data_IF_259404685374
#
_entry.id   IF_259404685374
#
_cell.length_a   1.000
_cell.length_b   1.000
_cell.length_c   1.000
_cell.angle_alpha   90.00
_cell.angle_beta   90.00
_cell.angle_gamma   90.00
#
_symmetry.space_group_name_H-M   'P 1'
#
loop_
_entity.id
_entity.type
_entity.pdbx_description
1 polymer ?
#
# COMPACT_ATOMS: atom_id res chain seq x y z
N UNK A 1 31.92 -24.78 -12.73
CA UNK A 1 31.03 -24.07 -13.87
C UNK A 1 29.34 -24.74 -13.95
N UNK A 2 28.62 -23.77 -13.98
CA UNK A 2 27.40 -24.41 -14.10
C UNK A 2 26.81 -24.63 -15.80
N UNK A 3 26.60 -26.17 -16.21
CA UNK A 3 26.19 -26.31 -17.82
C UNK A 3 24.80 -25.93 -17.35
N UNK A 4 24.31 -25.22 -18.34
CA UNK A 4 22.53 -24.68 -18.71
C UNK A 4 22.24 -25.96 -18.89
N UNK A 5 20.96 -26.00 -17.92
CA UNK A 5 20.27 -27.88 -18.54
C UNK A 5 19.39 -27.04 -19.97
N UNK A 6 19.40 -28.15 -20.69
CA UNK A 6 19.34 -28.34 -22.09
C UNK A 6 17.37 -27.36 -22.15
N UNK A 7 16.80 -27.80 -21.00
CA UNK A 7 15.80 -26.81 -20.93
C UNK A 7 16.39 -25.27 -20.50
N UNK A 8 16.66 -25.09 -20.02
CA UNK A 8 17.21 -23.38 -19.99
C UNK A 8 17.60 -23.15 -21.35
N UNK A 9 18.34 -23.36 -21.81
CA UNK A 9 18.83 -23.29 -23.11
C UNK A 9 17.66 -23.37 -24.34
N UNK A 10 16.33 -24.20 -23.95
CA UNK A 10 15.43 -24.26 -25.18
C UNK A 10 14.62 -23.37 -24.63
N UNK A 11 14.40 -22.55 -23.45
CA UNK A 11 13.66 -21.88 -22.83
C UNK A 11 13.89 -20.55 -23.28
N UNK A 12 15.72 -19.98 -23.07
CA UNK A 12 15.88 -19.29 -23.33
C UNK A 12 15.70 -18.81 -25.63
N UNK A 13 15.87 -19.80 -26.19
CA UNK A 13 15.34 -19.69 -27.46
C UNK A 13 13.98 -19.57 -27.63
N UNK A 14 12.79 -19.97 -26.60
CA UNK A 14 11.60 -19.54 -26.34
C UNK A 14 11.26 -18.24 -26.21
N UNK A 15 12.39 -17.43 -25.08
CA UNK A 15 12.07 -15.87 -24.99
C UNK A 15 12.30 -15.12 -26.10
N UNK A 16 13.28 -15.37 -26.70
CA UNK A 16 13.56 -14.72 -28.01
C UNK A 16 12.85 -14.92 -28.93
N UNK A 17 12.23 -16.42 -29.06
CA UNK A 17 11.30 -15.93 -30.15
C UNK A 17 9.43 -15.28 -29.80
N UNK A 18 9.31 -15.51 -28.55
CA UNK A 18 7.66 -14.49 -28.30
C UNK A 18 8.08 -13.26 -28.02
N UNK A 19 9.71 -12.64 -27.82
CA UNK A 19 9.86 -11.36 -27.95
C UNK A 19 9.98 -10.50 -29.60
N UNK A 20 9.60 -11.65 -30.32
CA UNK A 20 10.06 -11.16 -31.32
C UNK A 20 8.12 -11.51 -32.10
N UNK A 21 7.67 -12.12 -31.80
CA UNK A 21 5.78 -12.73 -31.83
C UNK A 21 4.93 -11.45 -31.04
N UNK A 22 5.49 -10.69 -30.35
CA UNK A 22 4.55 -9.50 -30.00
C UNK A 22 5.47 -8.13 -30.29
N UNK A 23 5.65 -7.73 -31.36
CA UNK A 23 5.61 -6.17 -31.48
C UNK A 23 4.77 -5.31 -30.39
N UNK A 24 5.10 -4.71 -30.06
CA UNK A 24 4.39 -3.23 -29.16
C UNK A 24 3.29 -3.01 -29.91
N UNK A 25 2.32 -2.70 -29.85
CA UNK A 25 0.79 -2.40 -30.23
C UNK A 25 1.56 -0.85 -31.22
N UNK A 26 1.99 -1.12 -32.29
CA UNK A 26 2.34 0.41 -33.21
C UNK A 26 1.03 0.56 -34.20
N UNK A 27 0.60 1.36 -33.85
CA UNK A 27 -0.10 2.09 -35.30
C UNK A 27 -1.19 1.78 -35.80
N UNK A 28 -2.51 1.58 -35.47
CA UNK A 28 -3.48 1.91 -36.04
C UNK A 28 -3.79 3.34 -36.54
N UNK A 29 -3.66 3.62 -38.05
CA UNK A 29 -3.88 4.84 -38.86
C UNK A 29 -5.22 5.53 -38.17
N UNK A 30 -5.34 6.94 -37.60
CA UNK A 30 -6.52 7.62 -37.35
C UNK A 30 -6.93 8.39 -38.20
N UNK A 31 -8.27 7.86 -39.16
CA UNK A 31 -9.06 8.77 -39.94
C UNK A 31 -8.89 10.04 -40.03
N UNK A 32 -8.13 11.17 -40.73
CA UNK A 32 -8.31 12.22 -40.74
C UNK A 32 -10.00 12.92 -40.78
N UNK A 33 -10.63 13.51 -39.45
CA UNK A 33 -11.75 13.83 -39.13
C UNK A 33 -11.83 15.53 -39.62
N UNK A 34 -12.08 15.80 -40.84
CA UNK A 34 -12.20 17.20 -41.25
C UNK A 34 -13.59 17.66 -40.46
N UNK A 35 -13.10 18.47 -39.56
CA UNK A 35 -14.24 19.31 -39.08
C UNK A 35 -14.49 20.44 -40.05
N UNK A 36 -15.61 20.25 -40.11
CA UNK A 36 -16.56 21.54 -40.68
C UNK A 36 -16.37 22.66 -39.57
N UNK A 37 -16.99 23.70 -40.23
CA UNK A 37 -17.26 24.93 -39.32
C UNK A 37 -18.78 25.21 -38.74
N UNK A 38 -19.01 24.71 -37.70
CA UNK A 38 -20.81 25.18 -36.96
C UNK A 38 -20.73 26.26 -37.31
N UNK A 39 -21.56 27.01 -38.12
CA UNK A 39 -22.66 27.94 -37.73
C UNK A 39 -23.74 27.87 -37.10
N UNK A 40 -23.79 28.88 -36.47
CA UNK A 40 -24.64 28.80 -34.55
C UNK A 40 -26.16 29.07 -35.43
N UNK A 41 -26.66 28.65 -34.67
CA UNK A 41 -28.22 28.81 -34.32
C UNK A 41 -29.11 30.50 -34.57
N UNK A 42 -30.04 31.01 -35.11
CA UNK A 42 -30.81 32.06 -34.89
C UNK A 42 -31.38 31.53 -33.47
N UNK A 43 -30.88 33.25 -32.42
CA UNK A 43 -31.79 33.32 -31.52
C UNK A 43 -33.26 33.64 -32.01
N UNK A 44 -34.37 32.94 -31.09
CA UNK A 44 -35.58 33.69 -31.18
C UNK A 44 -36.08 33.79 -29.56
N UNK A 45 -36.54 34.52 -29.71
CA UNK A 45 -37.06 35.64 -28.44
C UNK A 45 -38.84 35.17 -28.52
N UNK A 46 -39.24 34.31 -27.54
CA UNK A 46 -40.52 34.85 -26.91
C UNK A 46 -40.76 34.40 -25.67
N UNK A 47 -40.79 35.36 -24.45
CA UNK A 47 -42.00 34.88 -23.59
C UNK A 47 -42.91 34.05 -23.06
N UNK A 48 -42.78 33.76 -21.59
CA UNK A 48 -43.79 32.63 -21.11
C UNK A 48 -43.80 32.35 -19.83
N UNK A 49 -44.31 33.13 -18.60
CA UNK A 49 -44.46 32.44 -17.26
C UNK A 49 -45.57 31.27 -17.13
N UNK A 50 -44.89 30.36 -16.31
CA UNK A 50 -45.22 29.26 -15.19
C UNK A 50 -44.73 28.62 -14.12
N UNK A 51 -44.81 28.15 -12.92
CA UNK A 51 -43.99 27.04 -12.54
C UNK A 51 -45.09 26.40 -11.92
N UNK A 52 -45.05 25.17 -13.02
CA UNK A 52 -45.64 23.84 -12.42
C UNK A 52 -44.92 22.70 -12.34
N UNK A 53 -44.62 22.32 -10.64
CA UNK A 53 -43.72 21.15 -10.20
C UNK A 53 -44.45 19.98 -10.74
N UNK A 54 -43.90 18.82 -10.99
CA UNK A 54 -44.09 17.53 -11.36
C UNK A 54 -43.50 16.78 -10.27
N UNK A 55 -44.21 15.52 -9.99
CA UNK A 55 -44.60 14.66 -8.90
C UNK A 55 -43.18 13.80 -9.19
N UNK A 56 -42.25 13.40 -8.71
CA UNK A 56 -40.96 11.91 -8.87
C UNK A 56 -41.84 10.64 -9.09
N UNK A 57 -42.43 10.46 -10.37
CA UNK A 57 -42.52 9.10 -10.87
C UNK A 57 -41.34 7.98 -11.09
N UNK A 58 -40.81 7.29 -10.21
CA UNK A 58 -39.68 6.67 -10.59
C UNK A 58 -39.51 5.36 -11.29
N UNK A 59 -39.40 5.43 -12.56
CA UNK A 59 -39.19 4.38 -13.07
C UNK A 59 -38.71 3.38 -12.95
N UNK A 60 -38.78 1.97 -12.52
CA UNK A 60 -37.68 0.79 -12.33
C UNK A 60 -37.30 0.48 -13.86
N UNK A 61 -36.12 0.58 -13.28
CA UNK A 61 -34.96 0.48 -14.64
C UNK A 61 -34.34 -1.64 -14.21
N UNK A 62 -35.00 -1.96 -14.90
CA UNK A 62 -34.07 -4.28 -14.39
C UNK A 62 -33.55 -3.65 -15.43
N UNK A 63 -32.24 -4.07 -15.34
CA UNK A 63 -31.13 -4.10 -15.96
C UNK A 63 -30.96 -5.47 -15.35
N UNK A 64 -30.27 -6.47 -15.86
CA UNK A 64 -29.40 -7.29 -15.71
C UNK A 64 -28.05 -7.45 -15.05
N UNK A 65 -27.97 -8.07 -14.48
CA UNK A 65 -26.28 -8.35 -13.75
C UNK A 65 -25.30 -8.66 -14.66
N UNK A 66 -24.63 -8.30 -15.63
CA UNK A 66 -23.03 -8.43 -16.23
C UNK A 66 -22.50 -9.27 -15.52
N UNK A 67 -22.13 -10.46 -15.60
CA UNK A 67 -20.85 -10.50 -14.71
C UNK A 67 -19.75 -10.11 -14.83
N UNK A 68 -19.92 -9.64 -13.55
CA UNK A 68 -18.34 -8.45 -13.20
C UNK A 68 -17.45 -9.93 -12.81
N UNK A 69 -16.45 -10.09 -13.33
CA UNK A 69 -15.24 -10.63 -12.33
C UNK A 69 -14.88 -10.16 -11.60
N UNK A 70 -15.55 -10.38 -10.27
CA UNK A 70 -15.06 -10.12 -8.64
C UNK A 70 -13.32 -10.19 -8.84
N UNK A 71 -12.86 -9.39 -9.01
CA UNK A 71 -11.34 -9.26 -8.43
C UNK A 71 -11.52 -9.45 -6.51
N UNK A 72 -11.15 -10.62 -6.33
CA UNK A 72 -10.62 -10.52 -4.47
C UNK A 72 -9.95 -9.44 -4.36
N UNK A 73 -10.00 -8.84 -3.25
CA UNK A 73 -9.64 -7.16 -2.70
C UNK A 73 -8.60 -7.88 -2.03
N UNK A 74 -6.76 -7.81 -2.83
CA UNK A 74 -5.85 -7.87 -2.05
C UNK A 74 -5.43 -7.68 -1.32
N UNK A 75 -6.19 -6.66 -0.32
CA UNK A 75 -5.94 -6.33 1.25
C UNK A 75 -6.53 -7.44 2.53
N UNK A 76 -7.36 -8.29 1.68
CA UNK A 76 -7.53 -9.75 2.40
C UNK A 76 -6.23 -10.63 2.40
N UNK A 77 -5.48 -10.50 2.15
CA UNK A 77 -4.15 -11.33 2.28
C UNK A 77 -3.54 -10.20 3.37
N UNK A 78 -3.05 -9.28 3.14
CA UNK A 78 -2.06 -8.31 4.28
C UNK A 78 -3.19 -8.70 5.57
N UNK A 79 -4.66 -8.84 5.74
CA UNK A 79 -5.11 -9.23 6.70
C UNK A 79 -4.79 -10.24 7.42
N UNK A 80 -4.83 -11.45 6.85
CA UNK A 80 -4.55 -12.76 6.90
C UNK A 80 -3.02 -12.96 7.15
N UNK A 81 -2.24 -11.98 6.68
CA UNK A 81 -0.41 -12.44 6.79
C UNK A 81 -0.60 -11.56 8.22
N UNK A 82 -1.13 -10.18 8.69
CA UNK A 82 -1.00 -9.56 9.65
C UNK A 82 -1.54 -10.63 11.37
N UNK A 83 -2.44 -11.08 10.49
CA UNK A 83 -3.59 -12.19 11.71
C UNK A 83 -2.21 -13.19 11.98
N UNK A 84 -1.71 -14.10 10.90
CA UNK A 84 -0.88 -14.37 11.15
C UNK A 84 0.22 -15.15 11.93
N UNK A 85 1.35 -12.82 11.73
CA UNK A 85 2.50 -12.72 12.44
C UNK A 85 1.98 -12.56 13.93
N UNK A 86 0.39 -12.20 14.17
CA UNK A 86 0.41 -12.14 15.41
C UNK A 86 -0.03 -13.38 16.52
N UNK A 87 -0.42 -14.02 15.50
CA UNK A 87 -0.96 -15.94 15.76
C UNK A 87 0.53 -16.66 16.30
N UNK A 88 1.76 -16.19 15.42
CA UNK A 88 2.80 -17.14 15.36
C UNK A 88 3.60 -16.34 16.42
N UNK A 89 3.75 -14.95 16.85
CA UNK A 89 4.08 -14.32 18.16
C UNK A 89 3.41 -14.33 19.73
N UNK A 90 2.39 -15.10 19.36
CA UNK A 90 1.25 -15.66 20.37
C UNK A 90 1.90 -16.98 20.77
N UNK A 91 2.19 -18.41 20.18
CA UNK A 91 2.90 -19.23 20.11
C UNK A 91 4.01 -19.56 20.92
N UNK A 92 4.90 -17.88 20.56
CA UNK A 92 6.28 -18.55 21.51
C UNK A 92 5.81 -17.73 22.63
N UNK A 93 5.35 -18.87 24.16
CA UNK A 93 5.56 -19.21 24.92
C UNK A 93 7.11 -19.27 25.60
N UNK A 94 7.93 -18.79 26.42
CA UNK A 94 9.31 -19.04 26.73
C UNK A 94 8.88 -20.94 27.77
N UNK A 95 9.12 -21.53 27.34
CA UNK A 95 9.80 -22.87 28.31
C UNK A 95 11.35 -22.74 28.52
N UNK A 96 10.73 -22.20 30.31
CA UNK A 96 11.78 -22.19 30.85
C UNK A 96 12.75 -23.40 30.99
N UNK A 97 14.07 -23.61 30.28
CA UNK A 97 14.47 -24.84 30.42
C UNK A 97 15.83 -24.65 31.15
N UNK A 98 15.67 -24.89 32.97
CA UNK A 98 16.50 -25.79 33.71
C UNK A 98 17.48 -26.57 32.97
N UNK A 99 19.03 -26.17 32.70
CA UNK A 99 20.35 -27.04 32.68
C UNK A 99 20.07 -27.80 33.56
N UNK A 100 20.76 -29.15 34.02
CA UNK A 100 21.63 -29.50 34.85
C UNK A 100 21.83 -30.91 34.05
N UNK A 101 23.22 -31.35 33.75
CA UNK A 101 23.46 -32.90 34.12
C UNK A 101 23.87 -33.07 33.05
N UNK A 102 25.44 -33.45 32.33
CA UNK A 102 25.90 -34.01 31.51
C UNK A 102 25.61 -35.92 31.51
N UNK A 103 25.79 -36.39 30.70
CA UNK A 103 27.11 -36.99 30.78
C UNK A 103 26.91 -38.19 29.03
N UNK A 104 28.12 -38.66 28.45
CA UNK A 104 28.46 -39.11 27.56
C UNK A 104 27.68 -40.88 27.13
N UNK A 105 28.16 -41.36 26.12
CA UNK A 105 27.83 -42.69 25.19
C UNK A 105 26.52 -43.26 24.51
N UNK A 106 27.30 -42.90 23.02
CA UNK A 106 26.55 -44.02 22.20
C UNK A 106 26.23 -44.99 22.49
N UNK A 107 25.31 -45.28 21.04
CA UNK A 107 25.69 -46.42 20.42
C UNK A 107 24.06 -47.18 20.09
N UNK A 108 23.89 -47.48 19.23
CA UNK A 108 23.41 -48.75 18.34
C UNK A 108 21.51 -48.53 18.07
N UNK A 109 21.72 -48.68 16.90
CA UNK A 109 20.47 -49.14 15.52
C UNK A 109 19.53 -50.75 16.49
N UNK A 110 18.34 -50.46 15.87
CA UNK A 110 17.59 -51.29 15.80
C UNK A 110 16.59 -51.13 15.25
N UNK A 111 15.86 -51.81 13.72
CA UNK A 111 14.87 -51.84 12.98
C UNK A 111 13.48 -52.42 13.79
N UNK A 112 12.76 -51.63 13.72
CA UNK A 112 11.70 -52.26 13.09
C UNK A 112 10.07 -52.07 13.23
N UNK A 113 9.21 -51.50 12.15
CA UNK A 113 8.10 -52.15 11.78
C UNK A 113 6.56 -51.61 12.54
N UNK A 114 5.37 -51.11 11.65
CA UNK A 114 3.97 -51.51 11.76
C UNK A 114 3.43 -50.70 13.29
N UNK A 115 2.86 -49.96 12.58
CA UNK A 115 1.04 -50.27 12.42
C UNK A 115 0.26 -49.66 13.11
N UNK A 116 -0.59 -48.82 12.88
CA UNK A 116 -1.68 -48.33 14.06
C UNK A 116 -2.77 -47.14 13.82
N UNK A 117 -4.00 -47.61 12.94
CA UNK A 117 -4.72 -47.08 13.25
C UNK A 117 -5.02 -46.14 15.05
N UNK A 118 -6.14 -44.74 14.77
CA UNK A 118 -6.76 -44.58 15.93
C UNK A 118 -6.99 -43.12 16.00
N UNK A 119 -8.37 -43.29 15.27
CA UNK A 119 -9.51 -42.15 15.87
C UNK A 119 -9.66 -41.77 16.93
N UNK A 120 -9.43 -40.57 17.63
CA UNK A 120 -10.66 -40.02 18.36
C UNK A 120 -10.65 -38.73 18.88
N UNK A 121 -11.78 -38.27 18.08
CA UNK A 121 -12.06 -36.62 19.06
C UNK A 121 -12.08 -37.05 20.31
N UNK A 122 -12.28 -35.85 20.92
CA UNK A 122 -12.39 -35.12 22.68
C UNK A 122 -12.45 -33.63 22.22
N UNK A 123 -13.63 -32.64 22.24
CA UNK A 123 -13.99 -32.28 23.61
C UNK A 123 -13.30 -32.14 24.65
N UNK A 124 -12.94 -30.81 24.94
CA UNK A 124 -12.49 -30.50 26.17
C UNK A 124 -13.58 -28.87 26.05
N UNK A 125 -13.77 -28.70 27.44
CA UNK A 125 -14.96 -27.77 27.92
C UNK A 125 -14.02 -26.63 29.00
N UNK A 126 -14.18 -25.20 28.96
CA UNK A 126 -14.32 -24.43 30.05
C UNK A 126 -12.74 -24.36 30.91
N UNK A 127 -12.32 -23.27 30.92
CA UNK A 127 -12.31 -22.33 32.17
C UNK A 127 -11.86 -21.56 32.45
N UNK A 128 -13.02 -20.38 32.97
CA UNK A 128 -12.69 -19.13 33.64
C UNK A 128 -11.56 -18.66 34.93
N UNK A 129 -10.83 -18.09 34.41
CA UNK A 129 -10.16 -17.49 35.71
C UNK A 129 -9.94 -15.91 35.63
N UNK A 130 -10.67 -15.10 36.25
CA UNK A 130 -10.55 -13.86 37.26
C UNK A 130 -9.62 -13.88 38.40
N UNK A 131 -8.68 -12.69 38.58
CA UNK A 131 -7.70 -12.50 39.47
C UNK A 131 -6.39 -12.91 39.80
N UNK A 132 -5.03 -11.78 39.12
CA UNK A 132 -4.51 -11.62 40.45
C UNK A 132 -4.14 -9.40 40.49
N UNK A 133 -4.15 -9.08 41.12
CA UNK A 133 -3.35 -7.78 41.71
C UNK A 133 -2.76 -7.92 42.39
N UNK A 134 -1.55 -7.81 42.30
CA UNK A 134 -0.09 -6.96 43.62
C UNK A 134 0.36 -5.54 43.15
N UNK A 135 0.01 -4.61 44.10
CA UNK A 135 0.93 -3.22 44.17
C UNK A 135 2.20 -3.31 43.99
N UNK A 136 3.01 -2.38 43.35
CA UNK A 136 4.24 -2.17 43.31
C UNK A 136 4.47 -1.06 44.28
N UNK A 137 5.71 -0.86 45.70
CA UNK A 137 6.24 -0.61 46.49
C UNK A 137 6.65 0.50 46.00
N UNK A 138 6.47 2.07 46.81
CA UNK A 138 7.33 3.11 46.33
C UNK A 138 8.69 3.15 46.99
N UNK A 139 9.60 3.21 46.53
CA UNK A 139 10.53 3.75 46.95
C UNK A 139 11.48 4.74 47.09
N UNK A 140 11.02 5.59 48.39
CA UNK A 140 11.63 7.15 49.10
C UNK A 140 12.95 6.63 49.17
N UNK A 141 13.75 7.78 48.47
CA UNK A 141 15.76 7.39 49.09
C UNK A 141 15.79 8.97 49.14
N UNK A 142 15.74 8.75 50.38
CA UNK A 142 16.63 9.88 51.34
C UNK A 142 17.96 10.43 50.45
N UNK A 143 18.49 11.59 50.38
CA UNK A 143 19.95 11.78 50.27
C UNK A 143 20.70 13.45 50.50
N UNK A 144 20.96 13.34 51.57
CA UNK A 144 21.78 14.47 52.30
C UNK A 144 22.93 14.60 51.62
N UNK A 145 23.00 16.29 51.91
CA UNK A 145 24.26 16.70 52.01
C UNK A 145 25.33 16.50 50.70
N UNK A 146 25.31 18.00 50.16
CA UNK A 146 26.45 17.92 48.99
C UNK A 146 26.68 19.61 49.18
N UNK A 147 27.32 20.29 50.33
CA UNK A 147 27.56 21.73 50.55
C UNK A 147 28.66 22.24 48.67
N UNK A 148 28.01 22.52 48.01
CA UNK A 148 28.72 23.23 46.61
C UNK A 148 29.01 24.64 47.29
N UNK A 149 30.23 25.10 46.69
CA UNK A 149 30.61 26.42 47.13
C UNK A 149 30.33 27.23 46.04
N UNK A 150 29.71 28.62 46.03
CA UNK A 150 29.41 29.19 45.12
C UNK A 150 30.27 30.36 44.75
N UNK A 151 30.84 29.92 43.69
CA UNK A 151 31.37 31.14 42.82
C UNK A 151 30.74 31.59 41.70
N UNK A 152 30.58 32.67 41.69
CA UNK A 152 30.55 33.79 40.54
C UNK A 152 29.85 33.71 39.38
N UNK A 153 28.46 35.04 39.18
CA UNK A 153 28.74 35.59 38.24
C UNK A 153 28.30 35.56 36.82
N UNK A 154 27.67 34.56 36.63
CA UNK A 154 27.28 34.63 35.09
C UNK A 154 25.86 35.03 34.82
N UNK A 155 26.29 36.51 34.02
CA UNK A 155 24.71 37.10 33.16
C UNK A 155 23.69 36.18 33.24
N UNK A 156 22.70 36.11 33.87
CA UNK A 156 21.27 35.21 33.70
C UNK A 156 21.12 35.81 32.21
N UNK A 157 21.40 34.75 30.97
CA UNK A 157 20.50 34.83 29.82
C UNK A 157 19.05 35.02 29.64
N UNK A 158 18.83 36.36 29.07
CA UNK A 158 16.79 36.15 29.09
C UNK A 158 16.11 35.09 29.44
N UNK A 159 15.19 34.77 29.88
CA UNK A 159 14.36 33.69 30.06
C UNK A 159 13.92 33.37 28.78
N UNK A 160 14.62 32.93 27.77
CA UNK A 160 14.37 32.04 26.31
C UNK A 160 12.95 31.79 27.10
N UNK A 161 12.16 32.95 25.85
CA UNK A 161 10.57 32.56 25.35
C UNK A 161 10.55 31.22 25.18
N UNK A 162 9.58 30.46 25.80
CA UNK A 162 9.18 28.65 25.17
C UNK A 162 8.92 28.26 23.90
N UNK A 163 9.76 28.55 22.67
CA UNK A 163 9.46 28.31 21.40
C UNK A 163 8.57 27.99 21.55
N UNK A 164 7.79 28.22 20.10
CA UNK A 164 6.26 27.69 20.12
C UNK A 164 6.41 26.30 19.75
N UNK A 165 5.78 25.43 20.67
CA UNK A 165 5.85 24.06 20.55
C UNK A 165 5.35 23.62 19.48
N UNK A 166 6.05 23.34 18.29
CA UNK A 166 5.86 22.68 17.07
C UNK A 166 4.52 21.92 17.36
N UNK A 167 3.82 22.16 16.83
CA UNK A 167 2.38 21.06 16.38
C UNK A 167 3.09 19.51 15.95
N UNK A 168 2.41 18.92 17.31
CA UNK A 168 2.76 16.98 16.52
C UNK A 168 2.12 16.94 15.41
N UNK A 169 3.24 16.24 14.06
CA UNK A 169 3.00 15.85 12.63
C UNK A 169 1.79 15.35 12.97
N UNK A 170 0.56 15.82 11.98
CA UNK A 170 -0.44 14.93 11.52
C UNK A 170 -0.06 13.09 11.25
N UNK A 171 -1.16 12.68 11.76
CA UNK A 171 -1.07 11.00 11.60
C UNK A 171 -1.47 10.80 10.18
N UNK A 172 -0.55 9.50 9.48
CA UNK A 172 -1.08 8.95 8.19
C UNK A 172 -2.96 8.86 8.37
N UNK A 173 -3.31 9.01 6.91
CA UNK A 173 -4.96 8.41 6.97
C UNK A 173 -4.75 6.45 7.56
N UNK A 174 -4.28 6.03 7.31
CA UNK A 174 -4.29 4.28 7.75
C UNK A 174 -4.57 4.60 9.54
N UNK A 175 -2.76 5.27 9.54
CA UNK A 175 -2.58 5.43 11.13
C UNK A 175 -3.96 6.13 11.92
N UNK A 176 -4.49 7.42 11.42
CA UNK A 176 -5.94 7.44 11.97
C UNK A 176 -7.02 6.82 11.85
N UNK A 177 -7.47 5.60 10.76
CA UNK A 177 -8.19 5.16 10.68
C UNK A 177 -8.33 3.52 11.64
N UNK A 178 -7.08 3.13 11.60
CA UNK A 178 -7.05 1.77 12.26
C UNK A 178 -6.45 1.93 14.08
N UNK A 179 -5.73 2.81 14.31
CA UNK A 179 -5.15 2.88 15.04
C UNK A 179 -5.90 3.80 16.10
N UNK A 180 -6.11 5.11 16.08
CA UNK A 180 -6.84 6.78 16.83
C UNK A 180 -8.21 6.37 16.76
N UNK A 181 -9.04 6.09 15.63
CA UNK A 181 -10.36 6.08 15.75
C UNK A 181 -10.27 5.06 16.75
N UNK A 182 -9.96 3.69 16.08
CA UNK A 182 -10.30 2.04 17.05
C UNK A 182 -9.69 2.54 18.84
N UNK A 183 -8.80 3.22 18.91
CA UNK A 183 -8.38 3.50 20.73
C UNK A 183 -9.91 3.92 21.24
N UNK A 184 -10.78 4.53 20.61
CA UNK A 184 -12.32 5.22 21.25
C UNK A 184 -12.97 4.15 21.22
N UNK A 185 -13.24 2.25 20.93
CA UNK A 185 -14.06 1.54 20.78
C UNK A 185 -15.41 1.57 21.57
N UNK A 186 -14.84 1.54 22.95
CA UNK A 186 -15.66 1.76 24.40
C UNK A 186 -16.90 3.24 24.13
N UNK A 187 -16.37 3.90 23.19
CA UNK A 187 -16.98 5.46 23.07
C UNK A 187 -18.00 4.83 22.08
N UNK A 188 -18.23 4.11 21.18
CA UNK A 188 -18.61 4.01 19.63
C UNK A 188 -20.61 3.71 19.97
N UNK A 189 -21.16 4.50 19.28
CA UNK A 189 -22.67 4.58 19.21
C UNK A 189 -23.32 4.91 20.56
N UNK A 190 -22.63 6.06 21.39
CA UNK A 190 -23.09 6.93 22.42
C UNK A 190 -22.74 8.51 22.22
N UNK A 191 -23.20 9.29 21.38
CA UNK A 191 -22.76 10.38 20.67
C UNK A 191 -23.38 10.57 22.00
N UNK A 192 -22.35 12.36 22.56
CA UNK A 192 -22.95 12.97 23.55
C UNK A 192 -24.17 14.02 22.91
N UNK A 193 -24.86 14.68 24.39
CA UNK A 193 -26.53 14.81 23.94
C UNK A 193 -26.19 16.29 22.66
N UNK A 194 -27.13 16.29 21.63
CA UNK A 194 -26.97 17.24 20.55
C UNK A 194 -25.93 16.76 18.98
N UNK A 195 -25.22 15.44 19.01
CA UNK A 195 -24.70 14.92 18.56
C UNK A 195 -25.44 13.87 17.74
N UNK A 196 -27.01 13.82 17.40
CA UNK A 196 -27.35 12.94 17.37
C UNK A 196 -27.65 13.19 15.77
N UNK A 197 -26.86 13.79 14.86
CA UNK A 197 -27.26 13.55 13.55
C UNK A 197 -26.01 13.39 13.04
N UNK A 198 -25.44 12.90 11.55
CA UNK A 198 -24.40 12.47 11.18
C UNK A 198 -24.13 13.81 9.72
N UNK A 199 -22.44 14.58 10.11
CA UNK A 199 -23.05 15.60 9.54
C UNK A 199 -22.70 15.46 7.83
N UNK A 200 -22.60 14.31 7.20
CA UNK A 200 -22.24 14.00 6.22
C UNK A 200 -23.89 13.31 5.55
N UNK A 201 -24.74 12.69 6.37
CA UNK A 201 -25.37 11.84 5.37
C UNK A 201 -26.96 12.50 5.86
N UNK A 202 -26.76 13.29 6.79
CA UNK A 202 -28.19 13.98 7.92
C UNK A 202 -29.21 13.17 8.64
N UNK A 203 -28.61 11.87 8.42
CA UNK A 203 -29.36 11.24 9.09
C UNK A 203 -29.57 10.61 10.52
N UNK A 204 -30.34 10.66 10.81
CA UNK A 204 -29.90 10.27 12.88
C UNK A 204 -29.66 9.42 13.23
N UNK A 205 -28.49 9.45 14.50
CA UNK A 205 -28.20 8.30 14.79
C UNK A 205 -29.32 7.49 15.75
N UNK A 206 -29.91 6.24 15.12
CA UNK A 206 -31.01 5.16 16.20
C UNK A 206 -29.85 3.97 15.90
N UNK A 207 -30.07 3.54 16.91
CA UNK A 207 -29.65 1.62 16.98
C UNK A 207 -30.14 1.26 15.76
N UNK A 208 -30.82 1.46 15.08
CA UNK A 208 -31.14 0.43 13.96
C UNK A 208 -30.41 0.52 12.52
N UNK A 209 -30.09 2.28 12.28
CA UNK A 209 -29.32 2.93 11.41
C UNK A 209 -27.85 2.17 11.32
N UNK A 210 -26.90 1.64 12.60
CA UNK A 210 -26.01 1.25 12.89
C UNK A 210 -25.85 0.18 11.89
N UNK A 211 -27.14 -0.68 11.63
CA UNK A 211 -26.80 -1.73 11.19
C UNK A 211 -26.64 -1.87 9.78
N UNK A 212 -27.05 -0.72 9.26
CA UNK A 212 -27.27 -0.63 7.90
C UNK A 212 -26.30 0.59 7.45
N UNK A 213 -25.49 1.51 8.16
CA UNK A 213 -24.55 2.46 7.96
C UNK A 213 -23.39 2.59 8.62
N UNK A 214 -22.96 1.85 9.78
CA UNK A 214 -21.97 1.29 10.19
C UNK A 214 -22.12 1.98 11.58
N UNK A 215 -20.92 2.01 12.41
CA UNK A 215 -20.40 2.57 13.57
C UNK A 215 -20.57 3.87 13.62
N UNK A 216 -21.52 4.60 14.82
CA UNK A 216 -21.72 6.06 14.81
C UNK A 216 -19.96 6.64 15.82
N UNK A 217 -18.71 7.03 15.32
CA UNK A 217 -18.12 6.96 15.85
C UNK A 217 -17.17 8.30 16.08
N UNK A 218 -16.87 8.39 17.55
CA UNK A 218 -15.79 10.00 17.70
C UNK A 218 -14.77 10.75 16.65
N UNK A 219 -14.88 11.77 15.74
CA UNK A 219 -13.27 12.22 15.15
C UNK A 219 -12.38 12.75 16.85
N UNK A 220 -11.72 12.72 16.33
CA UNK A 220 -9.93 13.62 17.40
C UNK A 220 -10.98 14.82 17.82
N UNK A 221 -11.82 15.95 17.00
CA UNK A 221 -12.10 17.17 17.36
C UNK A 221 -13.28 16.72 17.86
N UNK A 222 -13.67 15.37 18.33
CA UNK A 222 -14.97 15.03 19.44
C UNK A 222 -16.29 15.35 18.62
N UNK A 223 -16.77 16.15 16.93
CA UNK A 223 -17.22 15.63 16.25
C UNK A 223 -17.91 14.04 16.14
N UNK A 224 -18.99 13.90 15.69
CA UNK A 224 -19.48 12.43 15.71
C UNK A 224 -19.92 12.12 14.20
N UNK A 225 -19.81 11.29 13.43
CA UNK A 225 -20.36 10.59 12.35
C UNK A 225 -20.04 9.16 12.21
N UNK A 226 -20.75 8.82 11.03
CA UNK A 226 -21.03 7.12 10.67
C UNK A 226 -19.57 6.52 10.15
N UNK A 227 -19.22 5.90 10.43
CA UNK A 227 -17.70 5.00 10.31
C UNK A 227 -17.71 5.30 8.85
N UNK A 228 -18.47 4.28 8.15
CA UNK A 228 -18.55 4.59 6.48
C UNK A 228 -19.11 6.19 5.90
N UNK A 229 -19.75 6.70 6.49
CA UNK A 229 -19.62 8.36 5.73
C UNK A 229 -18.86 9.09 5.99
N UNK A 230 -17.68 8.22 6.92
CA UNK A 230 -16.56 9.08 7.54
C UNK A 230 -15.24 8.82 6.42
N UNK A 231 -15.24 7.25 6.08
CA UNK A 231 -14.50 6.87 5.02
C UNK A 231 -14.70 7.25 3.35
N UNK A 232 -16.18 7.14 3.31
CA UNK A 232 -16.51 8.27 1.50
C UNK A 232 -16.34 9.58 1.96
N UNK A 233 -16.46 10.37 3.13
CA UNK A 233 -15.90 11.36 3.26
C UNK A 233 -14.31 11.97 2.74
N UNK A 234 -13.43 11.29 3.29
CA UNK A 234 -12.26 10.64 3.09
C UNK A 234 -11.65 10.20 1.50
N UNK A 235 -12.53 9.50 0.60
CA UNK A 235 -12.40 9.30 -0.52
C UNK A 235 -12.59 10.07 -1.48
N UNK A 236 -13.42 11.48 -1.21
CA UNK A 236 -13.86 12.26 -2.18
C UNK A 236 -12.50 13.53 -2.70
N UNK A 237 -13.20 13.94 -3.93
CA UNK A 237 -12.25 14.91 -4.91
C UNK A 237 -12.54 16.03 -3.95
N UNK A 238 -12.45 16.48 -2.70
CA UNK A 238 -12.78 17.67 -2.27
C UNK A 238 -11.87 18.33 -1.58
N UNK A 239 -10.82 19.56 -1.41
CA UNK A 239 -9.71 19.89 -0.48
C UNK A 239 -9.87 19.69 0.76
N UNK A 240 -11.38 19.59 1.53
CA UNK A 240 -11.43 19.46 2.67
C UNK A 240 -11.37 17.46 3.04
N UNK A 241 -10.93 16.77 2.00
CA UNK A 241 -11.04 15.39 2.56
C UNK A 241 -10.01 14.90 3.81
N UNK A 242 -9.51 15.73 4.41
CA UNK A 242 -8.35 15.46 5.77
C UNK A 242 -9.02 15.97 6.60
N UNK A 243 -9.96 16.66 6.80
CA UNK A 243 -10.60 17.67 7.79
C UNK A 243 -12.06 16.74 7.72
N UNK A 244 -12.18 17.66 9.52
CA UNK A 244 -13.62 17.23 10.04
C UNK A 244 -14.83 17.64 8.98
N UNK A 245 -15.41 17.32 8.50
CA UNK A 245 -16.85 17.78 8.21
C UNK A 245 -17.70 18.99 8.73
N UNK A 246 -17.53 19.14 9.95
CA UNK A 246 -17.92 20.35 10.79
C UNK A 246 -17.14 21.30 11.01
N UNK A 247 -16.26 20.83 11.76
CA UNK A 247 -15.19 21.86 12.17
C UNK A 247 -14.31 22.72 11.10
N UNK A 248 -13.76 21.07 10.17
CA UNK A 248 -12.68 21.88 9.15
C UNK A 248 -11.20 21.54 9.77
N UNK A 249 -11.26 21.22 11.05
CA UNK A 249 -9.90 21.01 11.98
C UNK A 249 -9.51 19.57 10.65
N UNK A 250 -7.98 19.59 10.41
CA UNK A 250 -7.32 18.97 9.76
C UNK A 250 -7.02 17.56 11.03
N UNK A 251 -7.45 16.54 10.46
CA UNK A 251 -7.29 15.49 11.50
C UNK A 251 -5.89 14.45 10.78
N UNK A 252 -5.67 14.37 9.80
CA UNK A 252 -4.70 13.30 9.15
C UNK A 252 -3.99 13.99 8.07
N UNK A 253 -2.87 13.01 7.34
CA UNK A 253 -2.26 13.52 6.02
C UNK A 253 -2.85 13.08 5.19
N UNK A 254 -3.47 13.32 4.31
CA UNK A 254 -3.94 12.47 3.13
C UNK A 254 -3.28 12.33 2.16
N UNK A 255 -3.38 10.69 1.61
CA UNK A 255 -2.31 10.69 0.43
C UNK A 255 -3.50 9.60 -0.49
N UNK A 256 -3.32 9.45 -1.89
CA UNK A 256 -4.55 8.95 -2.63
C UNK A 256 -4.69 7.56 -2.88
N UNK A 257 -3.17 7.35 -2.56
CA UNK A 257 -2.75 6.00 -2.28
C UNK A 257 -3.22 5.07 -0.99
N UNK A 258 -2.95 5.71 0.18
CA UNK A 258 -3.74 5.66 1.39
C UNK A 258 -5.25 5.17 1.28
N UNK A 259 -5.56 6.14 0.76
CA UNK A 259 -7.30 6.34 0.56
C UNK A 259 -7.51 5.54 -0.46
N UNK A 260 -7.14 5.09 -1.60
CA UNK A 260 -7.10 3.81 -2.13
C UNK A 260 -7.31 2.48 -1.61
N UNK A 261 -6.22 2.14 -0.65
CA UNK A 261 -5.98 1.19 0.01
C UNK A 261 -7.41 1.25 0.75
N UNK A 262 -7.89 2.01 1.65
CA UNK A 262 -8.86 2.40 2.88
C UNK A 262 -10.22 1.95 1.97
N UNK A 263 -10.32 2.34 0.90
CA UNK A 263 -11.94 2.25 0.24
C UNK A 263 -11.49 1.12 -0.39
N UNK A 264 -10.44 0.16 -0.76
CA UNK A 264 -10.67 -0.98 -1.30
C UNK A 264 -10.58 -1.93 -0.21
N UNK A 265 -10.26 -1.80 0.85
CA UNK A 265 -10.38 -2.95 2.18
C UNK A 265 -11.76 -2.48 2.35
N UNK A 266 -12.44 -1.75 2.88
CA UNK A 266 -13.90 -1.28 3.00
C UNK A 266 -15.01 -1.88 1.75
N UNK A 267 -14.41 -1.69 0.52
CA UNK A 267 -15.84 -2.00 -0.31
C UNK A 267 -16.06 -0.44 -0.34
N UNK A 268 -15.68 0.49 -0.73
CA UNK A 268 -16.38 2.00 -0.84
C UNK A 268 -15.45 2.25 -1.98
N UNK A 269 -15.92 2.92 -2.86
CA UNK A 269 -15.41 3.10 -4.04
C UNK A 269 -15.03 4.86 -3.82
N UNK A 270 -13.75 4.59 -4.61
CA UNK A 270 -13.41 5.88 -4.60
C UNK A 270 -14.15 7.14 -5.71
N UNK A 271 -14.99 8.40 -5.48
CA UNK A 271 -15.29 9.38 -6.23
C UNK A 271 -14.09 9.70 -7.58
N UNK A 272 -14.20 9.55 -8.69
CA UNK A 272 -13.66 9.98 -10.02
C UNK A 272 -13.97 11.11 -9.77
N UNK A 273 -12.75 12.38 -9.83
CA UNK A 273 -12.93 13.22 -10.64
C UNK A 273 -12.89 13.97 -12.03
N UNK A 274 -13.61 14.14 -12.80
CA UNK A 274 -13.10 15.23 -14.20
C UNK A 274 -12.26 15.63 -13.87
N UNK A 275 -11.05 14.84 -14.84
CA UNK A 275 -9.60 16.39 -15.02
C UNK A 275 -10.63 17.46 -15.23
N UNK A 276 -9.32 18.59 -14.90
CA UNK A 276 -9.73 19.88 -15.70
C UNK A 276 -9.45 20.05 -17.07
N UNK A 277 -10.22 19.77 -18.06
CA UNK A 277 -9.97 20.36 -19.09
C UNK A 277 -10.51 18.90 -20.15
N UNK A 278 -10.70 19.45 -21.31
CA UNK A 278 -10.52 17.98 -22.38
C UNK A 278 -9.79 16.73 -22.15
N UNK A 279 -9.86 15.72 -22.06
CA UNK A 279 -9.19 14.71 -22.04
C UNK A 279 -8.06 14.59 -22.71
N UNK A 280 -6.83 13.84 -22.45
CA UNK A 280 -5.86 13.90 -23.22
C UNK A 280 -5.45 12.46 -23.42
N UNK A 281 -4.24 12.06 -24.39
CA UNK A 281 -4.25 11.04 -24.88
C UNK A 281 -2.68 10.72 -24.65
N UNK A 282 -2.74 9.81 -23.58
CA UNK A 282 -1.34 8.92 -22.76
C UNK A 282 0.09 9.50 -23.67
N UNK A 283 0.86 9.73 -23.87
CA UNK A 283 1.90 9.37 -24.40
C UNK A 283 2.33 8.56 -24.19
N UNK A 284 2.72 7.43 -22.88
CA UNK A 284 3.42 6.33 -23.28
C UNK A 284 2.27 5.25 -23.35
N UNK A 285 1.17 5.42 -22.81
CA UNK A 285 0.39 4.52 -23.51
C UNK A 285 -0.67 4.00 -24.56
N UNK A 286 -0.63 5.90 -25.01
CA UNK A 286 -1.42 5.98 -26.17
C UNK A 286 -2.92 5.99 -26.00
N UNK A 287 -3.30 5.95 -24.79
CA UNK A 287 -4.92 5.40 -24.24
C UNK A 287 -5.31 6.93 -24.34
N UNK A 288 -6.85 7.04 -24.17
CA UNK A 288 -7.68 8.62 -24.22
C UNK A 288 -7.75 8.05 -22.64
N UNK A 289 -7.47 9.35 -22.18
CA UNK A 289 -7.37 9.75 -20.46
C UNK A 289 -8.32 10.68 -19.86
N UNK A 290 -9.98 10.41 -19.65
CA UNK A 290 -10.95 11.20 -19.85
C UNK A 290 -11.01 11.85 -17.90
N UNK A 291 -10.82 11.20 -17.27
CA UNK A 291 -10.47 11.46 -15.97
C UNK A 291 -9.93 10.37 -15.38
N UNK A 292 -9.61 11.14 -13.93
CA UNK A 292 -8.87 10.30 -13.11
C UNK A 292 -8.97 8.76 -12.80
N UNK A 293 -9.81 8.09 -13.08
CA UNK A 293 -9.87 6.58 -13.28
C UNK A 293 -9.22 6.13 -14.57
N UNK A 294 -9.35 6.28 -15.22
CA UNK A 294 -8.76 6.21 -16.71
C UNK A 294 -7.41 6.56 -16.42
N UNK A 295 -6.99 7.54 -15.95
CA UNK A 295 -5.06 7.91 -15.38
C UNK A 295 -4.66 6.77 -15.10
N UNK A 296 -5.57 6.51 -13.66
CA UNK A 296 -4.94 5.43 -12.75
C UNK A 296 -4.35 4.48 -13.55
N UNK A 297 -5.82 3.81 -14.79
CA UNK A 297 -5.68 2.50 -15.30
C UNK A 297 -4.64 2.75 -15.96
N UNK A 298 -4.23 3.88 -16.88
CA UNK A 298 -3.03 4.41 -17.74
C UNK A 298 -1.73 4.37 -17.17
N UNK A 299 -1.82 4.68 -15.69
CA UNK A 299 -1.01 4.32 -14.88
C UNK A 299 0.03 3.15 -14.19
N UNK A 300 -1.02 2.36 -14.09
CA UNK A 300 -1.10 0.95 -14.06
C UNK A 300 -0.07 0.26 -15.33
N UNK A 301 -1.26 0.37 -15.81
CA UNK A 301 -0.37 -0.26 -17.39
C UNK A 301 0.42 0.56 -17.72
N UNK A 302 1.47 1.51 -17.92
CA UNK A 302 2.54 2.02 -18.08
C UNK A 302 3.51 1.73 -16.78
N UNK A 303 3.09 1.13 -15.50
CA UNK A 303 4.13 0.15 -14.69
C UNK A 303 4.73 -0.85 -15.15
N UNK A 304 3.60 -1.53 -15.61
CA UNK A 304 3.28 -3.27 -16.19
C UNK A 304 4.18 -3.04 -17.40
N UNK A 305 3.91 -2.17 -18.20
CA UNK A 305 5.03 -2.01 -19.60
C UNK A 305 6.57 -1.82 -19.46
N UNK A 306 6.54 -1.12 -17.81
CA UNK A 306 7.86 -0.57 -17.76
C UNK A 306 8.49 -2.33 -16.98
N UNK A 307 7.80 -2.92 -15.87
CA UNK A 307 8.93 -3.81 -15.48
C UNK A 307 8.65 -5.16 -16.51
N UNK A 308 7.83 -5.52 -17.85
CA UNK A 308 8.16 -6.12 -18.73
C UNK A 308 9.41 -6.04 -19.59
N UNK A 309 9.21 -4.89 -19.95
CA UNK A 309 10.68 -4.11 -20.14
C UNK A 309 12.11 -4.24 -19.93
N UNK A 310 11.55 -3.73 -18.72
CA UNK A 310 13.27 -4.12 -17.64
C UNK A 310 13.63 -5.86 -17.64
N UNK A 311 12.77 -6.86 -17.34
CA UNK A 311 12.72 -7.71 -17.38
C UNK A 311 13.61 -8.46 -18.37
N UNK A 312 12.48 -7.71 -20.04
CA UNK A 312 13.43 -8.42 -20.79
C UNK A 312 14.36 -8.41 -21.09
N UNK A 313 15.01 -7.17 -20.89
CA UNK A 313 16.59 -6.56 -20.89
C UNK A 313 17.31 -7.52 -19.54
N UNK A 314 17.01 -7.96 -18.96
CA UNK A 314 18.06 -8.47 -17.65
C UNK A 314 17.90 -10.14 -18.23
N UNK A 315 16.87 -10.40 -19.02
CA UNK A 315 16.89 -11.41 -19.63
C UNK A 315 17.71 -11.79 -20.71
N UNK A 316 17.37 -10.99 -21.69
CA UNK A 316 18.28 -10.87 -22.48
C UNK A 316 20.20 -10.23 -22.46
N UNK A 317 20.39 -9.82 -21.49
CA UNK A 317 21.80 -9.74 -21.31
C UNK A 317 22.09 -11.02 -20.29
N UNK A 318 21.50 -11.70 -19.41
CA UNK A 318 22.20 -13.08 -19.67
C UNK A 318 21.83 -14.17 -20.34
N UNK A 319 21.41 -14.14 -21.51
CA UNK A 319 21.54 -15.23 -22.54
C UNK A 319 22.74 -14.25 -23.73
N UNK A 320 22.91 -13.06 -23.89
CA UNK A 320 24.09 -12.48 -24.06
C UNK A 320 25.59 -12.83 -23.53
N UNK A 321 25.49 -12.92 -22.10
CA UNK A 321 26.34 -13.05 -21.06
C UNK A 321 27.28 -14.43 -22.08
N UNK A 322 28.09 -14.62 -22.70
CA UNK A 322 28.69 -15.58 -22.88
C UNK A 322 29.95 -16.03 -21.74
N UNK A 323 30.75 -16.73 -21.26
CA UNK A 323 31.29 -17.29 -20.42
C UNK A 323 32.78 -16.15 -20.76
N UNK A 324 32.67 -16.16 -22.06
CA UNK A 324 34.01 -15.20 -22.41
C UNK A 324 33.89 -13.64 -23.38
N UNK A 325 33.17 -13.28 -23.32
CA UNK A 325 32.58 -11.81 -23.74
C UNK A 325 33.26 -10.95 -22.79
N UNK A 326 33.89 -9.60 -23.46
CA UNK A 326 34.14 -8.65 -22.55
C UNK A 326 33.11 -7.83 -21.74
N UNK A 327 32.43 -7.37 -20.91
CA UNK A 327 31.88 -6.72 -20.32
C UNK A 327 31.04 -5.39 -21.52
N UNK A 328 30.01 -5.79 -21.76
CA UNK A 328 28.78 -4.76 -22.27
C UNK A 328 28.78 -3.91 -21.10
N UNK A 329 29.18 -2.41 -21.06
CA UNK A 329 28.96 -1.53 -20.16
C UNK A 329 27.84 -0.32 -21.32
N UNK A 330 26.37 -1.21 -21.23
CA UNK A 330 25.16 -0.79 -21.17
C UNK A 330 25.14 0.60 -20.09
N UNK A 331 26.00 1.97 -20.80
CA UNK A 331 25.19 3.07 -19.92
C UNK A 331 24.18 4.18 -20.15
N UNK A 332 23.17 3.03 -19.64
CA UNK A 332 21.92 4.09 -20.03
C UNK A 332 22.22 5.18 -19.29
N UNK A 333 22.71 6.36 -20.04
CA UNK A 333 22.75 7.91 -19.46
C UNK A 333 21.25 8.47 -19.07
N UNK A 334 20.88 8.22 -17.72
CA UNK A 334 19.63 8.39 -17.13
C UNK A 334 19.37 10.06 -17.09
N UNK A 335 18.30 10.75 -17.22
CA UNK A 335 18.58 12.37 -17.58
C UNK A 335 18.44 13.11 -16.25
N UNK A 336 18.66 14.21 -16.43
CA UNK A 336 18.79 15.05 -15.22
C UNK A 336 17.47 15.10 -14.26
N UNK A 337 17.91 15.15 -12.63
CA UNK A 337 16.64 14.47 -11.80
C UNK A 337 15.84 15.66 -11.56
N UNK A 338 14.86 15.59 -11.24
CA UNK A 338 13.44 16.43 -10.75
C UNK A 338 13.52 16.69 -9.37
N UNK A 339 13.04 18.21 -8.65
CA UNK A 339 12.89 18.01 -7.35
C UNK A 339 12.35 16.98 -6.56
N UNK A 340 11.14 16.63 -6.62
CA UNK A 340 10.68 15.19 -6.34
C UNK A 340 11.71 13.88 -6.11
N UNK A 341 12.10 13.92 -7.01
CA UNK A 341 13.15 12.56 -6.92
C UNK A 341 14.34 12.57 -5.14
N UNK A 342 14.43 13.93 -4.60
CA UNK A 342 15.38 14.10 -3.71
C UNK A 342 15.00 13.02 -2.73
N UNK A 343 13.60 12.85 -2.21
CA UNK A 343 13.38 12.10 -1.15
C UNK A 343 13.09 10.21 -1.56
N UNK A 344 12.93 10.30 -2.58
CA UNK A 344 13.09 9.14 -3.55
C UNK A 344 14.68 8.60 -3.51
N UNK A 345 15.47 9.21 -4.00
CA UNK A 345 17.19 9.35 -3.87
C UNK A 345 17.63 9.03 -2.44
N UNK A 346 17.07 9.48 -1.56
CA UNK A 346 17.46 9.53 -0.38
C UNK A 346 17.21 7.75 0.03
N UNK A 347 16.04 7.65 0.15
CA UNK A 347 15.73 5.57 -0.07
C UNK A 347 16.54 4.83 -1.24
N UNK A 348 16.44 5.46 -2.46
CA UNK A 348 16.91 5.03 -3.82
C UNK A 348 18.65 5.10 -3.46
N UNK A 349 18.86 5.77 -2.85
CA UNK A 349 20.21 5.89 -2.62
C UNK A 349 20.75 4.82 -1.17
N UNK A 350 20.09 4.24 -0.48
CA UNK A 350 19.97 3.88 0.49
C UNK A 350 19.57 2.01 -0.13
N UNK A 351 18.93 2.06 -1.22
CA UNK A 351 18.26 1.31 -2.08
C UNK A 351 19.50 1.01 -3.20
N UNK A 352 20.30 1.50 -3.01
CA UNK A 352 21.38 1.36 -4.13
C UNK A 352 23.13 1.01 -3.66
N UNK A 353 22.79 1.13 -2.26
CA UNK A 353 23.45 0.12 -1.18
C UNK A 353 22.99 -0.96 -0.85
N UNK A 354 21.50 -1.04 -0.97
CA UNK A 354 20.75 -2.50 -1.49
C UNK A 354 20.92 -3.15 -2.44
N UNK A 355 22.13 -2.29 -3.81
CA UNK A 355 21.77 -2.87 -4.57
C UNK A 355 23.47 -3.52 -4.29
N UNK A 356 24.17 -3.26 -4.10
CA UNK A 356 25.55 -3.42 -3.31
C UNK A 356 25.36 -4.45 -2.37
N UNK A 357 24.37 -4.80 -1.48
CA UNK A 357 23.68 -5.82 -0.42
C UNK A 357 22.85 -7.21 -1.20
N UNK A 358 22.71 -6.95 -2.58
CA UNK A 358 21.80 -7.76 -3.64
C UNK A 358 22.84 -8.20 -4.12
N UNK A 359 23.65 -9.26 -4.14
CA UNK A 359 24.52 -10.23 -5.37
C UNK A 359 23.72 -10.42 -5.99
N UNK A 360 24.42 -10.67 -7.55
CA UNK A 360 23.60 -11.44 -8.68
C UNK A 360 23.25 -12.91 -8.03
N UNK A 361 21.95 -13.39 -8.28
CA UNK A 361 21.99 -14.83 -8.40
C UNK A 361 22.90 -15.76 -8.38
N UNK A 362 23.01 -16.86 -7.98
CA UNK A 362 24.40 -17.66 -8.45
C UNK A 362 23.83 -18.60 -9.03
N UNK A 363 22.23 -18.95 -9.16
CA UNK A 363 22.19 -20.09 -10.08
C UNK A 363 21.90 -19.26 -12.00
N UNK A 364 22.58 -18.62 -12.10
CA UNK A 364 22.25 -17.20 -13.05
C UNK A 364 21.19 -16.74 -13.65
N UNK A 365 19.86 -16.69 -13.00
CA UNK A 365 18.56 -16.68 -13.01
C UNK A 365 18.90 -14.85 -13.07
N UNK A 366 17.53 -14.22 -13.59
CA UNK A 366 17.33 -12.83 -13.57
C UNK A 366 17.93 -12.14 -12.09
N UNK A 367 18.32 -11.08 -11.56
CA UNK A 367 17.95 -10.30 -10.52
C UNK A 367 16.92 -9.38 -10.92
N UNK A 368 16.05 -10.34 -10.23
CA UNK A 368 14.44 -10.16 -10.38
C UNK A 368 13.87 -8.24 -8.95
N UNK A 369 15.02 -8.69 -8.15
CA UNK A 369 15.02 -7.10 -7.49
C UNK A 369 15.55 -6.46 -7.73
N UNK A 370 16.85 -6.50 -8.69
CA UNK A 370 17.21 -4.93 -9.77
C UNK A 370 16.63 -4.60 -10.33
N UNK A 371 15.98 -5.79 -11.44
CA UNK A 371 14.21 -5.27 -12.26
C UNK A 371 13.40 -4.24 -11.57
N UNK A 372 13.14 -4.36 -10.61
CA UNK A 372 12.19 -3.60 -9.57
C UNK A 372 12.69 -2.25 -9.45
N UNK A 373 14.16 -2.56 -8.89
CA UNK A 373 14.33 -0.72 -8.30
C UNK A 373 14.88 -0.23 -9.91
N UNK A 374 15.39 -0.76 -10.60
CA UNK A 374 15.04 0.09 -11.90
C UNK A 374 13.96 0.45 -12.76
N UNK A 375 13.14 -0.35 -12.47
CA UNK A 375 11.69 -0.20 -13.05
C UNK A 375 10.98 1.04 -11.89
N UNK A 376 11.35 0.70 -10.94
CA UNK A 376 10.45 2.09 -9.70
C UNK A 376 11.57 3.34 -10.84
N UNK A 377 12.68 3.56 -10.68
CA UNK A 377 13.69 4.78 -10.78
C UNK A 377 13.46 5.40 -12.25
N UNK A 378 12.96 4.39 -13.22
CA UNK A 378 12.62 4.52 -14.64
C UNK A 378 11.10 5.48 -14.05
N UNK A 379 9.97 4.67 -13.44
CA UNK A 379 8.61 5.19 -13.64
C UNK A 379 8.85 6.45 -12.70
N UNK A 380 9.47 6.42 -11.68
CA UNK A 380 9.67 8.01 -11.47
C UNK A 380 10.08 8.88 -11.51
N UNK A 381 11.14 8.95 -12.55
CA UNK A 381 12.04 9.79 -13.66
C UNK A 381 11.09 10.27 -14.85
N UNK A 382 9.89 9.28 -15.12
CA UNK A 382 9.02 9.62 -16.42
C UNK A 382 7.70 10.64 -15.27
N UNK A 383 7.85 11.05 -13.49
CA UNK A 383 7.11 11.67 -13.59
C UNK A 383 5.82 10.92 -13.02
N UNK A 384 6.05 9.60 -13.25
CA UNK A 384 4.95 9.02 -12.15
C UNK A 384 4.84 8.08 -11.34
N UNK A 385 3.62 7.69 -10.69
CA UNK A 385 2.23 7.91 -10.94
C UNK A 385 1.57 9.43 -11.17
N UNK A 386 0.97 9.63 -12.13
CA UNK A 386 0.36 11.19 -12.54
C UNK A 386 -1.11 10.88 -11.82
N UNK A 387 -1.71 9.52 -11.64
CA UNK A 387 -3.40 9.87 -11.02
C UNK A 387 -2.78 10.23 -9.47
N UNK A 388 -3.65 10.93 -9.41
CA UNK A 388 -3.99 11.29 -7.55
C UNK A 388 -4.23 10.08 -6.86
N UNK A 389 -5.32 9.30 -7.46
CA UNK A 389 -5.06 7.32 -6.64
C UNK A 389 -4.26 6.94 -6.89
N UNK A 390 -2.49 7.67 -7.05
CA UNK A 390 -1.63 6.72 -6.93
C UNK A 390 -0.67 7.97 -6.17
N UNK A 391 -0.96 9.46 -5.67
CA UNK A 391 0.09 9.96 -5.44
C UNK A 391 0.49 10.20 -4.11
N UNK A 392 1.15 10.51 -3.91
CA UNK A 392 1.84 10.26 -2.11
C UNK A 392 2.48 11.09 -1.87
N UNK A 393 2.96 11.98 -0.68
CA UNK A 393 4.26 13.15 -0.33
C UNK A 393 4.78 12.42 0.51
N UNK A 394 4.64 11.08 1.32
CA UNK A 394 5.04 11.02 2.61
C UNK A 394 6.05 9.83 2.38
N UNK A 395 6.95 9.38 3.24
CA UNK A 395 7.96 7.94 3.31
C UNK A 395 6.87 7.20 3.25
N UNK A 396 5.57 7.03 3.88
CA UNK A 396 4.62 5.90 3.74
C UNK A 396 4.29 5.70 2.64
N UNK A 397 4.05 6.52 2.00
CA UNK A 397 3.29 6.62 0.92
C UNK A 397 4.13 6.33 -0.40
N UNK A 398 5.14 6.44 -0.04
CA UNK A 398 6.53 5.87 -1.05
C UNK A 398 6.58 4.27 -1.01
N UNK A 399 6.42 4.07 0.53
CA UNK A 399 6.88 2.78 0.46
C UNK A 399 5.88 1.90 -0.35
N UNK A 400 4.49 2.19 0.25
CA UNK A 400 3.72 1.96 -0.17
C UNK A 400 3.19 1.69 -1.79
N UNK A 401 3.60 3.07 -2.69
CA UNK A 401 4.06 2.88 -3.92
C UNK A 401 5.11 2.09 -4.56
N UNK A 402 6.20 1.70 -3.89
CA UNK A 402 7.32 0.54 -4.41
C UNK A 402 6.39 -0.85 -3.92
N UNK A 403 5.72 -1.01 -2.87
CA UNK A 403 4.92 -2.40 -2.42
C UNK A 403 4.12 -2.86 -3.77
N UNK A 404 3.20 -1.53 -4.28
CA UNK A 404 2.32 -1.41 -5.43
C UNK A 404 3.03 -1.94 -6.54
N UNK A 405 4.08 -1.66 -6.91
CA UNK A 405 4.53 -1.80 -8.06
C UNK A 405 5.31 -3.43 -7.93
N UNK A 406 5.87 -3.98 -6.73
CA UNK A 406 6.22 -5.18 -6.65
C UNK A 406 5.17 -5.98 -6.48
N UNK A 407 3.97 -5.94 -5.95
CA UNK A 407 2.89 -6.68 -6.31
C UNK A 407 2.48 -6.67 -8.12
N UNK A 408 2.20 -5.75 -8.14
CA UNK A 408 2.24 -5.90 -9.68
C UNK A 408 3.35 -6.65 -10.84
N UNK A 409 4.67 -6.31 -10.11
CA UNK A 409 5.70 -7.24 -10.81
C UNK A 409 5.74 -8.81 -10.29
N UNK A 410 4.93 -9.18 -9.42
CA UNK A 410 4.90 -10.62 -8.86
C UNK A 410 4.00 -11.21 -9.69
N UNK A 411 2.52 -10.69 -9.85
CA UNK A 411 1.91 -11.06 -10.49
C UNK A 411 2.31 -11.04 -12.26
N UNK A 412 2.91 -9.94 -12.75
CA UNK A 412 3.21 -10.13 -13.44
C UNK A 412 4.17 -11.27 -14.19
N UNK A 413 5.28 -11.92 -13.12
CA UNK A 413 5.96 -12.72 -13.47
C UNK A 413 5.40 -14.43 -13.24
N UNK A 414 4.22 -14.08 -12.26
CA UNK A 414 3.26 -15.18 -11.96
C UNK A 414 2.52 -15.77 -13.59
N UNK A 415 1.84 -14.65 -14.25
CA UNK A 415 1.23 -15.17 -15.56
C UNK A 415 2.32 -15.03 -16.80
N UNK A 416 3.12 -14.83 -16.98
CA UNK A 416 4.11 -14.56 -17.78
C UNK A 416 5.30 -15.65 -17.68
N UNK A 417 5.79 -15.66 -16.86
CA UNK A 417 7.26 -16.06 -16.55
C UNK A 417 6.96 -17.40 -15.70
N UNK A 418 5.97 -17.84 -14.98
CA UNK A 418 5.97 -18.53 -13.68
C UNK A 418 6.89 -19.75 -13.92
N UNK A 419 7.11 -20.33 -14.79
CA UNK A 419 7.45 -22.05 -14.77
C UNK A 419 8.97 -21.70 -15.19
N UNK A 420 9.85 -20.27 -15.34
CA UNK A 420 10.76 -19.83 -15.48
C UNK A 420 11.79 -19.25 -14.13
N UNK A 421 11.02 -18.34 -13.33
CA UNK A 421 11.20 -18.22 -12.37
C UNK A 421 11.14 -19.02 -10.80
N UNK A 422 9.58 -19.47 -10.53
CA UNK A 422 9.49 -20.18 -9.54
C UNK A 422 10.43 -20.84 -7.98
N UNK A 423 11.40 -21.42 -8.87
CA UNK A 423 12.48 -22.03 -8.59
C UNK A 423 14.03 -21.98 -8.51
N UNK A 424 13.88 -20.49 -9.04
CA UNK A 424 15.30 -19.78 -9.11
C UNK A 424 15.67 -19.15 -7.84
N UNK A 425 16.79 -19.05 -7.54
CA UNK A 425 17.50 -18.04 -6.61
C UNK A 425 16.82 -16.25 -6.25
N UNK A 426 16.64 -15.70 -7.43
CA UNK A 426 16.49 -14.51 -7.98
C UNK A 426 14.74 -14.35 -7.66
N UNK A 427 14.26 -15.52 -7.77
CA UNK A 427 12.62 -15.41 -7.10
C UNK A 427 12.53 -15.67 -5.74
N UNK A 428 13.32 -16.25 -5.39
CA UNK A 428 13.24 -16.10 -3.38
C UNK A 428 13.86 -14.98 -2.79
N UNK A 429 14.61 -14.57 -3.32
CA UNK A 429 15.77 -13.04 -3.33
C UNK A 429 14.61 -11.88 -3.80
N UNK A 430 13.43 -12.32 -4.46
CA UNK A 430 12.88 -11.31 -4.67
C UNK A 430 11.42 -11.65 -3.23
N UNK A 431 11.01 -12.54 -3.52
CA UNK A 431 10.05 -12.55 -2.42
C UNK A 431 10.33 -12.40 -1.09
N UNK A 432 11.97 -12.44 -0.68
CA UNK A 432 12.24 -12.26 0.81
C UNK A 432 12.39 -10.04 0.80
N UNK A 433 12.81 -9.66 -0.39
CA UNK A 433 12.74 -8.55 -0.89
C UNK A 433 11.07 -7.71 -0.28
N UNK A 434 10.28 -8.55 -0.97
CA UNK A 434 9.07 -7.78 -0.92
C UNK A 434 8.47 -8.50 0.72
N UNK A 435 8.53 -9.30 1.52
CA UNK A 435 8.48 -9.11 2.79
C UNK A 435 8.62 -8.22 3.40
N UNK A 436 10.49 -7.95 3.53
CA UNK A 436 11.08 -6.68 3.87
C UNK A 436 10.10 -5.82 4.03
N UNK A 437 9.64 -5.51 2.78
CA UNK A 437 9.07 -3.96 2.51
C UNK A 437 8.05 -3.79 3.11
N UNK A 438 6.93 -4.88 3.20
CA UNK A 438 5.46 -5.13 3.56
C UNK A 438 6.25 -5.55 5.49
N UNK A 439 6.95 -5.81 6.05
CA UNK A 439 7.19 -5.50 7.35
C UNK A 439 7.82 -4.03 7.55
N UNK A 440 8.24 -3.03 6.72
CA UNK A 440 8.36 -2.01 6.90
C UNK A 440 7.02 -1.11 6.80
N UNK A 441 6.68 -1.18 6.20
CA UNK A 441 5.08 -0.89 5.67
C UNK A 441 4.21 -0.90 7.00
N UNK A 442 4.40 -1.94 7.32
CA UNK A 442 3.71 -2.20 8.84
C UNK A 442 4.20 -1.70 10.38
N UNK A 443 5.40 -1.83 9.74
CA UNK A 443 6.10 -0.99 11.50
C UNK A 443 5.91 0.80 11.62
N UNK A 444 5.73 1.39 9.63
CA UNK A 444 5.36 2.55 9.74
C UNK A 444 3.57 2.98 9.64
N UNK A 445 3.05 1.95 9.75
CA UNK A 445 1.41 2.20 9.87
C UNK A 445 1.07 2.30 11.59
N UNK A 446 1.37 0.94 12.03
CA UNK A 446 1.15 1.05 13.81
C UNK A 446 2.34 1.25 14.85
N UNK A 447 3.78 1.89 14.37
CA UNK A 447 4.60 1.57 15.18
C UNK A 447 5.44 0.78 15.28
N UNK A 448 6.81 1.31 15.64
CA UNK A 448 7.58 -0.11 16.08
C UNK A 448 7.53 0.09 17.52
N UNK A 449 6.96 -1.72 17.77
CA UNK A 449 6.65 -1.97 19.44
C UNK A 449 7.67 -2.15 19.75
#
# INVERSE_FOLDING_TARGET
>A
MAHFSQQQRDFVASLAGKALEHPAPMANTVPRFDLAPLTPPPEDESEGLQPVLPAADRHKRTDEPGAAVQEKPFWLAIEALAAADELANQTEAPTNGSNRGDEDLQVREHRRTESGFGDSASKLTWFDETAYRQPVASNTRTSEDARVTLHHDTPLAPPQQPLPFAKAPLPTLPRYVDHILKKFRSSYNNPPYGFEFCPVCDCQFTPELIEQVGDYIPLTCSHWVHYRCWLHHVSRSYPQHDSCPVCNERLFQWEGLTANMICARENIDMETSQLAGAGYIDQATKQPVNDEHDQYANDCAFIEGVLARFFDSEALRLLNARPNAPPLSVAHSLPPQNVATIYLTTELTRQQRIENEHPNPTDSSPNLTKVLIDSINYILNQNCPRSRLLSYESDLGSVLFAHLVWIKFERWLFENTWDIVRNTEGWWKFKEHGLRMQSKMTKMIFGSD
#
